data_IF_117071790980
#
_entry.id   IF_117071790980
#
_cell.length_a   1.000
_cell.length_b   1.000
_cell.length_c   1.000
_cell.angle_alpha   90.00
_cell.angle_beta   90.00
_cell.angle_gamma   90.00
#
_symmetry.space_group_name_H-M   'P 1'
#
loop_
_entity.id
_entity.type
_entity.pdbx_description
1 polymer ?
#
# COMPACT_ATOMS: atom_id res chain seq x y z
N UNK A 1 -9.28 0.24 16.13
CA UNK A 1 -7.91 0.34 16.88
C UNK A 1 -7.06 1.33 16.06
N UNK A 2 -5.82 2.51 16.55
CA UNK A 2 -5.33 3.13 15.86
C UNK A 2 -3.71 2.83 16.12
N UNK A 3 -3.03 2.86 14.62
CA UNK A 3 -1.63 2.26 14.48
C UNK A 3 -1.29 3.69 13.84
N UNK A 4 -0.06 4.00 14.87
CA UNK A 4 0.87 4.64 14.22
C UNK A 4 1.72 4.87 12.89
N UNK A 5 1.38 5.88 12.18
CA UNK A 5 2.00 5.86 10.80
C UNK A 5 3.72 5.23 10.74
N UNK A 6 4.41 4.31 9.66
CA UNK A 6 5.89 4.42 9.34
C UNK A 6 6.19 5.49 9.48
N UNK A 7 7.54 6.12 10.21
CA UNK A 7 8.31 7.36 9.70
C UNK A 7 7.89 8.59 10.62
N UNK A 8 6.92 8.19 11.80
CA UNK A 8 6.51 9.43 13.38
C UNK A 8 6.86 8.91 14.13
N UNK A 9 7.22 9.44 14.94
CA UNK A 9 7.16 9.32 16.42
C UNK A 9 6.06 10.29 17.27
N UNK A 10 5.71 9.22 18.40
CA UNK A 10 4.26 9.52 19.16
C UNK A 10 3.40 10.58 18.67
N UNK A 11 2.34 9.80 18.51
CA UNK A 11 0.88 10.65 18.33
C UNK A 11 0.42 11.16 17.29
N UNK A 12 0.49 10.85 16.03
CA UNK A 12 -0.08 11.61 14.89
C UNK A 12 1.19 11.75 13.35
N UNK A 13 0.73 11.04 12.41
CA UNK A 13 -0.65 10.94 11.73
C UNK A 13 -0.94 9.00 11.84
N UNK A 14 -2.47 9.00 12.56
CA UNK A 14 -2.52 7.36 12.52
C UNK A 14 -3.29 6.89 11.64
N UNK A 15 -3.31 5.24 11.15
CA UNK A 15 -4.41 4.77 10.96
C UNK A 15 -5.22 3.93 11.85
N UNK A 16 -6.56 4.89 11.87
CA UNK A 16 -8.05 3.77 12.53
C UNK A 16 -8.30 2.50 11.74
N UNK A 17 -8.48 1.40 12.22
CA UNK A 17 -9.54 0.46 11.61
C UNK A 17 -10.65 0.32 12.57
N UNK A 18 -11.72 0.02 11.90
CA UNK A 18 -12.72 -0.36 12.66
C UNK A 18 -13.16 -1.72 12.46
N UNK A 19 -13.75 -2.17 13.36
CA UNK A 19 -14.40 -3.32 13.03
C UNK A 19 -15.92 -3.57 13.38
N UNK A 20 -16.86 -4.02 13.05
CA UNK A 20 -18.14 -4.20 13.53
C UNK A 20 -18.57 -5.39 13.71
N UNK A 21 -19.68 -5.17 14.38
CA UNK A 21 -20.26 -6.77 15.06
C UNK A 21 -20.83 -7.90 13.75
N UNK A 22 -21.26 -6.83 12.48
CA UNK A 22 -20.97 -7.83 11.27
C UNK A 22 -20.67 -6.67 10.19
N UNK A 23 -19.64 -7.81 9.47
CA UNK A 23 -18.94 -7.28 8.58
C UNK A 23 -19.44 -7.63 7.25
N UNK A 24 -19.69 -7.12 6.37
CA UNK A 24 -20.48 -7.26 5.04
C UNK A 24 -19.29 -7.56 3.86
N UNK A 25 -19.28 -8.11 3.36
CA UNK A 25 -18.08 -8.83 1.99
C UNK A 25 -17.57 -7.67 1.49
N UNK A 26 -16.68 -7.86 1.09
CA UNK A 26 -16.03 -6.66 0.04
C UNK A 26 -15.95 -7.18 -1.82
N UNK A 27 -16.43 -6.10 -2.66
CA UNK A 27 -16.28 -6.25 -3.93
C UNK A 27 -14.55 -6.41 -3.90
N UNK A 28 -14.32 -7.50 -4.68
CA UNK A 28 -12.70 -7.74 -5.51
C UNK A 28 -11.92 -6.26 -5.96
N UNK A 29 -10.82 -5.65 -5.70
CA UNK A 29 -10.38 -4.68 -5.62
C UNK A 29 -10.03 -4.07 -6.98
N UNK A 30 -10.51 -3.13 -7.54
CA UNK A 30 -10.24 -2.71 -8.72
C UNK A 30 -9.55 -1.38 -8.51
N UNK A 31 -8.88 -1.01 -9.69
CA UNK A 31 -7.78 0.49 -9.29
C UNK A 31 -9.16 1.78 -10.40
N UNK A 32 -9.96 1.68 -10.70
CA UNK A 32 -10.42 2.43 -11.70
C UNK A 32 -11.92 2.34 -10.76
N UNK A 33 -12.43 1.70 -9.81
CA UNK A 33 -13.52 2.21 -9.22
C UNK A 33 -13.91 3.70 -8.24
N UNK A 34 -14.69 4.55 -8.33
CA UNK A 34 -14.85 5.68 -7.97
C UNK A 34 -14.68 5.96 -6.09
N UNK A 35 -14.08 6.47 -5.30
CA UNK A 35 -13.96 6.43 -4.31
C UNK A 35 -12.53 6.80 -3.74
N UNK A 36 -12.45 6.27 -2.17
CA UNK A 36 -10.68 6.00 -1.97
C UNK A 36 -10.38 4.73 -2.36
N UNK A 37 -9.14 5.35 -3.29
CA UNK A 37 -8.44 4.10 -4.05
C UNK A 37 -7.71 3.14 -3.50
N UNK A 38 -6.56 3.95 -2.93
CA UNK A 38 -5.18 3.07 -2.24
C UNK A 38 -4.50 3.95 -1.12
N UNK A 39 -4.13 3.45 -0.33
CA UNK A 39 -3.46 4.10 0.50
C UNK A 39 -1.73 3.69 0.05
N UNK A 40 -0.84 4.46 0.12
CA UNK A 40 0.33 4.15 -0.48
C UNK A 40 1.92 4.85 0.78
N UNK A 41 2.46 4.20 0.38
CA UNK A 41 3.46 3.97 1.26
C UNK A 41 4.81 3.72 0.49
N UNK A 42 5.73 5.34 1.19
CA UNK A 42 7.22 4.96 0.78
C UNK A 42 7.97 4.05 1.19
N UNK A 43 8.88 3.22 0.87
CA UNK A 43 10.01 2.36 1.20
C UNK A 43 10.76 2.17 0.75
N UNK A 44 11.77 1.73 1.63
CA UNK A 44 13.33 1.28 0.78
C UNK A 44 13.51 0.09 -0.33
N UNK A 45 12.76 -0.56 -0.26
CA UNK A 45 12.51 -1.62 -0.99
C UNK A 45 11.36 -2.02 -1.17
N UNK A 46 11.08 -2.15 -2.33
CA UNK A 46 9.32 -2.23 -2.84
C UNK A 46 9.05 -3.52 -2.83
N UNK A 47 10.18 -4.29 -3.30
CA UNK A 47 9.78 -6.24 -3.76
C UNK A 47 9.96 -7.03 -2.67
N UNK A 48 10.73 -6.33 -1.32
CA UNK A 48 10.69 -6.40 0.21
C UNK A 48 9.53 -6.80 0.53
N UNK A 49 9.25 -5.76 0.87
CA UNK A 49 7.52 -5.21 1.67
C UNK A 49 6.43 -5.97 1.06
N UNK A 50 6.47 -5.87 -0.38
CA UNK A 50 5.61 -6.68 -1.08
C UNK A 50 5.65 -8.89 -0.56
N UNK A 51 6.64 -9.06 -0.74
CA UNK A 51 6.43 -10.43 -0.17
C UNK A 51 6.29 -10.51 1.26
N UNK A 52 7.00 -9.42 2.01
CA UNK A 52 6.58 -9.54 3.48
C UNK A 52 4.97 -9.07 3.96
N UNK A 53 4.22 -8.30 2.80
CA UNK A 53 2.85 -8.45 2.79
C UNK A 53 2.17 -9.71 2.40
N UNK A 54 2.34 -10.83 1.45
CA UNK A 54 2.25 -11.83 1.11
C UNK A 54 2.02 -12.62 2.29
N UNK A 55 3.07 -12.85 2.41
CA UNK A 55 3.63 -13.65 4.03
C UNK A 55 2.62 -13.27 5.07
N UNK A 56 2.10 -12.28 4.88
CA UNK A 56 1.40 -12.03 6.38
C UNK A 56 0.00 -12.29 6.11
N UNK A 57 -0.35 -12.53 4.80
CA UNK A 57 -1.84 -12.62 4.48
C UNK A 57 -2.76 -11.73 3.43
N UNK A 58 -1.38 -10.95 3.09
CA UNK A 58 -1.92 -9.95 2.16
C UNK A 58 -1.88 -10.90 0.85
N UNK A 59 -2.17 -9.94 -0.68
CA UNK A 59 -2.68 -10.53 -2.09
C UNK A 59 -1.57 -9.43 -2.88
N UNK A 60 -1.01 -10.60 -3.92
CA UNK A 60 -0.63 -9.76 -4.70
C UNK A 60 -1.61 -9.14 -5.59
N UNK A 61 -1.43 -8.02 -6.11
CA UNK A 61 -2.55 -7.43 -7.48
C UNK A 61 -1.55 -7.27 -8.86
N UNK A 62 -0.56 -7.11 -8.36
CA UNK A 62 0.50 -6.81 -9.80
C UNK A 62 2.19 -7.03 -9.55
N UNK A 63 2.63 -6.73 -10.74
CA UNK A 63 4.13 -7.24 -10.38
C UNK A 63 4.97 -5.67 -9.92
N UNK A 64 5.92 -6.02 -9.80
CA UNK A 64 6.90 -4.60 -9.69
C UNK A 64 7.28 -4.07 -10.86
N UNK A 65 6.81 -2.61 -11.05
CA UNK A 65 6.82 -1.99 -11.90
C UNK A 65 8.42 -0.63 -11.67
N UNK A 66 9.21 -0.72 -12.83
CA UNK A 66 10.67 0.43 -12.19
C UNK A 66 9.92 1.34 -13.85
N UNK A 67 9.48 2.62 -13.75
CA UNK A 67 9.49 4.09 -14.71
C UNK A 67 10.65 4.48 -14.63
N UNK A 68 11.36 5.32 -15.67
CA UNK A 68 11.96 6.52 -15.58
C UNK A 68 11.08 7.26 -16.30
N UNK A 69 11.03 8.77 -15.66
CA UNK A 69 10.13 10.05 -15.57
C UNK A 69 11.16 11.20 -15.93
N UNK A 70 12.47 10.62 -16.83
CA UNK A 70 13.53 11.58 -16.94
C UNK A 70 14.22 12.32 -15.82
N UNK A 71 13.30 13.05 -14.78
CA UNK A 71 13.48 13.97 -13.31
C UNK A 71 13.63 12.82 -12.35
N UNK A 72 13.88 11.34 -12.69
CA UNK A 72 14.21 10.34 -11.62
C UNK A 72 13.22 8.97 -12.28
N UNK A 73 13.49 8.10 -11.32
CA UNK A 73 13.12 6.41 -11.37
C UNK A 73 12.05 6.59 -10.15
N UNK A 74 10.86 5.73 -10.37
CA UNK A 74 9.58 4.99 -9.73
C UNK A 74 9.44 3.71 -10.17
N UNK A 75 9.79 3.09 -8.51
CA UNK A 75 9.79 2.14 -8.97
C UNK A 75 8.42 1.39 -8.15
N UNK A 76 7.51 0.56 -8.22
CA UNK A 76 6.39 0.79 -7.54
C UNK A 76 5.16 -0.91 -7.83
N UNK A 77 4.27 -0.94 -6.61
CA UNK A 77 3.57 -1.78 -7.21
C UNK A 77 2.12 -2.06 -6.60
N UNK A 78 1.13 -2.73 -7.05
CA UNK A 78 0.04 -2.71 -5.84
C UNK A 78 0.03 -4.02 -5.09
N UNK A 79 -0.72 -4.30 -3.83
CA UNK A 79 -0.85 -5.39 -3.46
C UNK A 79 -2.27 -5.33 -2.94
N UNK A 80 -2.52 -6.07 -1.85
CA UNK A 80 -4.00 -6.16 -0.98
C UNK A 80 -3.43 -6.60 0.33
N UNK A 81 -4.43 -5.69 1.22
CA UNK A 81 -4.06 -6.26 2.77
C UNK A 81 -5.14 -7.42 2.81
N UNK A 82 -5.16 -8.07 3.92
CA UNK A 82 -6.33 -9.02 3.95
C UNK A 82 -7.42 -9.15 3.69
N UNK A 83 -8.11 -7.42 4.00
CA UNK A 83 -9.49 -7.27 3.31
C UNK A 83 -9.67 -7.02 1.84
N UNK A 84 -8.26 -6.93 1.39
CA UNK A 84 -8.23 -6.34 -0.10
C UNK A 84 -8.28 -4.86 -0.26
N UNK A 85 -8.20 -4.32 0.73
CA UNK A 85 -7.76 -2.83 0.22
C UNK A 85 -6.40 -2.69 -0.60
N UNK A 86 -6.68 -1.70 -1.36
CA UNK A 86 -5.33 -1.50 -1.91
C UNK A 86 -4.50 -0.87 -1.48
N UNK A 87 -3.04 -1.14 -1.71
CA UNK A 87 -2.13 -0.92 -0.74
C UNK A 87 -1.53 -0.27 -2.18
N UNK A 88 -0.73 0.91 -2.26
CA UNK A 88 0.72 1.06 -3.25
C UNK A 88 1.81 1.37 -2.29
N UNK A 89 2.75 0.12 -3.28
CA UNK A 89 4.42 0.11 -2.68
C UNK A 89 4.93 0.88 -3.39
N UNK A 90 5.52 1.88 -2.75
CA UNK A 90 6.36 2.79 -3.81
C UNK A 90 7.99 3.22 -3.15
N UNK A 91 8.88 3.64 -4.44
CA UNK A 91 10.08 4.48 -4.05
C UNK A 91 10.45 5.02 -4.93
N UNK A 92 11.02 6.29 -4.94
CA UNK A 92 11.36 7.51 -5.55
C UNK A 92 12.75 7.82 -5.39
N UNK A 93 13.06 7.66 -6.69
CA UNK A 93 14.55 8.23 -6.95
C UNK A 93 14.73 9.22 -8.05
N UNK A 94 15.35 10.21 -7.04
CA UNK A 94 15.61 11.34 -7.96
C UNK A 94 16.87 11.32 -8.77
N UNK A 95 16.57 12.11 -10.02
CA UNK A 95 18.24 11.80 -11.01
C UNK A 95 18.91 13.35 -10.17
N UNK A 96 20.00 12.81 -10.21
CA UNK A 96 21.02 14.06 -9.43
C UNK A 96 21.11 15.21 -10.70
#
# INVERSE_FOLDING_TARGET
MHLVLPGYEKDEPTLEIFQYEEMEDKLPPVANRMGIGHLCFSVDDVKAVQEKMIENGGQKIGEVVSKDYGSGTLVFTYAADPEGNIIEIQNWEPKK
#
